data_IF_084321785872
#
_entry.id   IF_084321785872
#
_cell.length_a   1.000
_cell.length_b   1.000
_cell.length_c   1.000
_cell.angle_alpha   90.00
_cell.angle_beta   90.00
_cell.angle_gamma   90.00
#
_symmetry.space_group_name_H-M   'P 1'
#
loop_
_entity.id
_entity.type
_entity.pdbx_description
1 polymer ?
#
# COMPACT_ATOMS: atom_id res chain seq x y z
N UNK A 1 -9.52 -0.87 13.02
CA UNK A 1 -9.50 -1.56 12.05
C UNK A 1 -9.36 0.06 10.64
N UNK A 2 -7.94 0.27 10.55
CA UNK A 2 -7.74 1.50 9.61
C UNK A 2 -7.91 1.21 8.21
N UNK A 3 -8.75 1.73 7.22
CA UNK A 3 -8.77 2.38 6.14
C UNK A 3 -7.53 2.90 5.59
N UNK A 4 -7.27 2.78 4.18
CA UNK A 4 -6.17 2.94 3.51
C UNK A 4 -6.66 3.26 2.04
N UNK A 5 -6.61 4.34 1.49
CA UNK A 5 -7.16 5.10 0.27
C UNK A 5 -5.95 4.61 -0.62
N UNK A 6 -5.58 4.00 -1.92
CA UNK A 6 -4.37 3.38 -2.44
C UNK A 6 -4.72 3.82 -3.93
N UNK A 7 -3.65 4.81 -4.63
CA UNK A 7 -3.85 4.83 -6.02
C UNK A 7 -2.46 3.94 -6.82
N UNK A 8 -2.32 3.69 -7.55
CA UNK A 8 -1.22 3.14 -8.36
C UNK A 8 -0.79 3.96 -9.82
N UNK A 9 -1.63 5.15 -9.64
CA UNK A 9 -2.20 6.20 -10.79
C UNK A 9 -1.78 5.90 -12.51
N UNK A 10 -3.04 4.55 -12.52
CA UNK A 10 -2.84 4.45 -13.59
C UNK A 10 -3.41 5.28 -14.71
N UNK A 11 -2.66 5.38 -15.50
CA UNK A 11 -3.13 6.71 -16.60
C UNK A 11 -3.43 5.75 -17.96
N UNK A 12 -4.43 5.28 -18.12
CA UNK A 12 -5.27 4.60 -18.87
C UNK A 12 -6.29 5.21 -19.53
N UNK A 13 -7.15 4.94 -20.93
CA UNK A 13 -8.46 5.28 -21.17
C UNK A 13 -9.66 5.02 -20.21
N UNK A 14 -10.65 5.85 -19.75
CA UNK A 14 -11.56 5.70 -19.16
C UNK A 14 -12.09 3.99 -19.97
N UNK A 15 -11.97 3.09 -18.83
CA UNK A 15 -12.77 1.95 -19.46
C UNK A 15 -14.30 1.79 -20.32
N UNK A 16 -15.06 2.75 -19.99
CA UNK A 16 -16.82 2.87 -20.30
C UNK A 16 -16.40 3.62 -21.24
N UNK A 17 -16.14 4.81 -21.18
CA UNK A 17 -16.12 6.13 -21.79
C UNK A 17 -14.84 6.05 -23.12
N UNK A 18 -13.93 5.45 -22.94
CA UNK A 18 -12.70 5.58 -23.90
C UNK A 18 -11.53 7.00 -24.01
N UNK A 19 -11.99 8.36 -22.78
CA UNK A 19 -11.55 8.95 -22.89
C UNK A 19 -10.32 9.11 -21.77
N UNK A 20 -9.51 9.70 -22.06
CA UNK A 20 -8.15 10.15 -21.70
C UNK A 20 -7.92 11.60 -21.17
N UNK A 21 -7.33 11.68 -19.57
CA UNK A 21 -7.15 12.61 -19.46
C UNK A 21 -5.84 12.97 -20.20
N UNK A 22 -4.96 14.74 -19.64
CA UNK A 22 -3.54 14.37 -19.81
C UNK A 22 -3.00 13.95 -18.56
N UNK A 23 -1.41 13.51 -18.63
CA UNK A 23 -0.80 13.06 -17.48
C UNK A 23 -0.63 14.03 -16.59
N UNK A 24 -0.03 15.02 -16.93
CA UNK A 24 -0.27 16.43 -15.98
C UNK A 24 -1.81 16.55 -14.91
N UNK A 25 -3.21 16.74 -15.93
CA UNK A 25 -4.08 16.64 -15.16
C UNK A 25 -4.48 14.97 -14.30
N UNK A 26 -4.01 13.97 -14.65
CA UNK A 26 -4.27 12.92 -13.94
C UNK A 26 -3.26 12.85 -12.42
N UNK A 27 -2.24 13.33 -12.11
CA UNK A 27 -1.40 14.28 -11.24
C UNK A 27 -2.15 14.82 -10.11
N UNK A 28 -3.15 15.97 -10.90
CA UNK A 28 -3.63 16.64 -10.21
C UNK A 28 -4.86 15.99 -9.73
N UNK A 29 -5.79 15.15 -10.26
CA UNK A 29 -6.76 13.73 -10.00
C UNK A 29 -6.03 13.13 -8.76
N UNK A 30 -5.06 12.69 -8.37
CA UNK A 30 -4.41 12.00 -7.22
C UNK A 30 -4.61 12.76 -6.15
N UNK A 31 -3.79 14.29 -5.96
CA UNK A 31 -3.68 15.61 -5.47
C UNK A 31 -5.52 15.68 -4.47
N UNK A 32 -6.02 15.77 -5.48
CA UNK A 32 -7.92 15.93 -4.92
C UNK A 32 -8.15 14.58 -4.74
N UNK A 33 -7.67 13.53 -5.15
CA UNK A 33 -8.10 12.38 -3.81
C UNK A 33 -7.60 12.31 -2.90
N UNK A 34 -6.45 12.81 -2.72
CA UNK A 34 -6.02 12.68 -1.19
C UNK A 34 -6.43 13.56 -0.10
N UNK A 35 -6.93 14.54 -1.11
CA UNK A 35 -7.57 16.18 -0.10
C UNK A 35 -9.26 15.32 0.42
N UNK A 36 -9.60 14.82 -0.84
CA UNK A 36 -10.96 13.83 -0.43
C UNK A 36 -10.60 12.49 0.75
N UNK A 37 -10.00 11.55 0.65
CA UNK A 37 -9.44 10.97 1.79
C UNK A 37 -9.71 11.33 3.05
N UNK A 38 -8.50 12.76 3.28
CA UNK A 38 -8.51 13.19 4.50
C UNK A 38 -9.86 13.81 4.91
N UNK A 39 -10.34 14.67 3.87
CA UNK A 39 -11.68 14.97 4.51
C UNK A 39 -12.95 14.08 4.81
N UNK A 40 -13.14 12.64 4.23
CA UNK A 40 -13.67 11.95 4.20
C UNK A 40 -13.07 11.37 5.43
N UNK A 41 -12.01 11.73 5.81
CA UNK A 41 -11.75 10.41 7.26
C UNK A 41 -11.06 9.32 7.08
N UNK A 42 -10.43 9.08 5.88
CA UNK A 42 -9.43 7.84 5.78
C UNK A 42 -8.13 7.94 6.73
N UNK A 43 -8.08 6.84 7.11
CA UNK A 43 -7.02 7.10 7.85
C UNK A 43 -5.24 6.97 7.09
N UNK A 44 -5.09 6.65 5.89
CA UNK A 44 -4.13 6.22 4.87
C UNK A 44 -4.14 7.03 3.56
N UNK A 45 -3.64 7.86 3.26
CA UNK A 45 -3.21 7.87 1.79
C UNK A 45 -1.98 6.86 1.38
N UNK A 46 -2.18 6.25 0.15
CA UNK A 46 -0.79 5.20 -0.88
C UNK A 46 -0.43 5.50 -2.27
N UNK A 47 0.66 5.62 -2.45
CA UNK A 47 1.04 5.87 -3.80
C UNK A 47 1.81 4.32 -4.21
N UNK A 48 1.38 3.99 -5.10
CA UNK A 48 2.16 3.04 -5.82
C UNK A 48 3.33 3.33 -6.45
N UNK A 49 4.33 1.73 -6.57
CA UNK A 49 5.29 2.57 -7.57
C UNK A 49 5.11 1.56 -8.94
N UNK A 50 5.42 1.94 -10.11
CA UNK A 50 5.30 1.15 -11.05
C UNK A 50 5.92 2.29 -12.48
N UNK A 51 6.84 1.30 -13.41
CA UNK A 51 7.83 1.99 -14.18
C UNK A 51 7.31 1.36 -15.91
N UNK A 52 6.04 0.67 -15.71
CA UNK A 52 5.97 0.40 -17.21
C UNK A 52 4.00 0.82 -17.53
N UNK A 53 3.52 0.76 -18.75
CA UNK A 53 2.42 1.40 -18.74
C UNK A 53 1.17 0.72 -18.34
N UNK A 54 0.34 0.37 -18.07
CA UNK A 54 -0.41 2.07 -17.66
C UNK A 54 -0.31 3.13 -16.92
N UNK A 55 0.82 2.93 -15.92
CA UNK A 55 1.26 3.80 -14.61
C UNK A 55 2.03 4.48 -14.94
N UNK A 56 2.19 5.78 -14.27
CA UNK A 56 2.73 6.84 -14.17
C UNK A 56 3.16 7.46 -12.81
N UNK A 57 3.04 6.48 -11.59
CA UNK A 57 4.16 6.51 -10.74
C UNK A 57 5.05 5.91 -10.33
N UNK A 58 5.63 6.12 -10.91
CA UNK A 58 7.65 5.95 -10.61
C UNK A 58 8.59 6.58 -10.13
N UNK A 59 7.80 7.54 -9.04
CA UNK A 59 8.52 8.10 -7.86
C UNK A 59 7.47 8.56 -6.96
N UNK A 60 7.16 7.09 -5.87
CA UNK A 60 6.28 7.99 -5.28
C UNK A 60 6.64 8.79 -4.12
N UNK A 61 8.26 8.81 -3.30
CA UNK A 61 8.50 9.85 -2.82
C UNK A 61 8.24 11.29 -2.98
N UNK A 62 8.14 11.55 -4.35
CA UNK A 62 8.02 12.59 -5.14
C UNK A 62 6.50 13.23 -4.92
N UNK A 63 5.41 12.53 -5.53
CA UNK A 63 4.07 12.23 -5.80
C UNK A 63 3.90 12.49 -3.96
N UNK A 64 4.28 11.44 -3.27
CA UNK A 64 3.64 11.98 -1.17
C UNK A 64 4.09 13.32 -1.15
N UNK A 65 5.46 13.45 -1.24
CA UNK A 65 5.95 14.94 -0.96
C UNK A 65 4.89 15.88 -1.50
N UNK A 66 4.21 15.94 -2.48
CA UNK A 66 3.22 16.47 -2.82
C UNK A 66 1.77 16.74 -2.09
N UNK A 67 1.85 15.30 -1.74
CA UNK A 67 0.64 15.00 -1.06
C UNK A 67 0.41 15.60 0.70
N UNK A 68 1.69 15.35 1.22
CA UNK A 68 2.48 16.17 2.28
C UNK A 68 2.36 17.48 2.39
N UNK A 69 2.26 18.54 1.24
CA UNK A 69 1.76 19.65 1.42
C UNK A 69 0.43 20.32 1.52
N UNK A 70 -0.47 19.22 0.94
CA UNK A 70 -1.81 19.56 0.79
C UNK A 70 -2.61 18.93 1.72
N UNK A 71 -2.17 18.04 2.18
CA UNK A 71 -2.90 17.62 3.88
C UNK A 71 -2.28 17.42 5.00
N UNK A 72 -2.46 17.31 6.84
CA UNK A 72 -2.29 17.94 7.54
C UNK A 72 -2.44 16.13 8.04
N UNK A 73 -3.04 15.42 8.39
CA UNK A 73 -3.26 14.55 9.34
C UNK A 73 -2.98 13.20 8.77
N UNK A 74 -3.75 13.26 7.67
CA UNK A 74 -3.92 11.62 6.99
C UNK A 74 -2.37 11.11 6.76
N UNK A 75 -2.14 9.44 6.93
CA UNK A 75 -0.71 8.97 7.11
C UNK A 75 -0.50 9.15 5.07
N UNK A 76 0.75 9.03 5.37
CA UNK A 76 1.33 8.84 4.02
C UNK A 76 1.58 6.98 3.83
N UNK A 77 1.57 6.60 2.38
CA UNK A 77 2.00 5.16 2.60
C UNK A 77 2.89 5.06 1.17
N UNK A 78 3.61 4.77 0.65
CA UNK A 78 4.44 4.02 -0.47
C UNK A 78 3.24 2.54 -1.05
N UNK A 79 2.97 2.20 -1.99
CA UNK A 79 2.23 0.84 -2.16
C UNK A 79 3.07 0.29 -3.21
N UNK A 80 3.97 -0.37 -3.88
CA UNK A 80 4.97 -0.21 -2.73
C UNK A 80 5.97 0.55 -3.43
N UNK A 81 7.51 0.80 -2.45
CA UNK A 81 8.57 0.70 -2.76
C UNK A 81 9.14 -0.17 -3.03
N UNK A 82 9.53 -0.29 -4.18
CA UNK A 82 10.18 -1.26 -4.79
C UNK A 82 12.18 -1.25 -4.63
N UNK A 83 12.38 -1.58 -3.27
CA UNK A 83 13.99 -1.78 -3.14
C UNK A 83 14.96 -3.07 -3.65
N UNK A 84 14.20 -3.45 -4.61
CA UNK A 84 15.00 -4.02 -5.70
C UNK A 84 15.54 -3.54 -6.95
N UNK A 85 14.74 -2.56 -6.91
CA UNK A 85 15.44 -1.62 -8.05
C UNK A 85 15.85 -0.54 -7.39
N UNK A 86 15.76 -0.06 -5.90
CA UNK A 86 16.82 1.23 -5.80
C UNK A 86 17.97 0.91 -4.95
N UNK A 87 18.85 1.85 -5.00
CA UNK A 87 19.94 2.30 -4.33
C UNK A 87 19.17 1.85 -2.81
N UNK A 88 19.40 1.22 -1.68
CA UNK A 88 18.79 1.42 -0.01
C UNK A 88 19.25 2.55 0.72
N UNK A 89 20.85 3.40 -0.16
CA UNK A 89 21.34 4.56 0.45
C UNK A 89 20.45 5.58 0.14
N UNK A 90 19.94 5.53 -1.22
CA UNK A 90 18.82 6.74 -1.73
C UNK A 90 17.90 6.58 -1.34
N UNK A 91 17.36 5.55 -1.44
CA UNK A 91 15.63 5.03 -0.99
C UNK A 91 15.57 5.65 0.48
N UNK A 92 16.85 5.40 1.90
CA UNK A 92 16.46 6.18 2.90
C UNK A 92 16.44 7.63 2.73
N UNK A 93 17.57 8.47 1.86
CA UNK A 93 17.69 9.90 1.82
C UNK A 93 16.41 10.63 1.39
N UNK A 94 15.67 9.71 0.17
CA UNK A 94 14.38 10.44 -0.19
C UNK A 94 12.96 10.44 1.26
N UNK A 95 13.34 8.86 1.35
CA UNK A 95 11.84 9.17 2.50
C UNK A 95 12.22 9.15 3.75
N UNK A 96 13.45 9.41 4.39
CA UNK A 96 14.35 10.55 5.49
C UNK A 96 13.41 11.82 5.11
N UNK A 97 13.92 12.33 4.08
CA UNK A 97 13.56 13.74 3.49
C UNK A 97 11.67 14.06 3.77
N UNK A 98 11.44 13.12 3.26
CA UNK A 98 10.21 12.83 3.24
C UNK A 98 9.09 12.59 4.50
N UNK A 99 10.06 11.93 5.67
CA UNK A 99 9.32 12.06 6.86
C UNK A 99 9.28 13.24 7.78
N UNK A 100 10.20 14.01 7.37
CA UNK A 100 10.20 15.33 7.76
C UNK A 100 9.62 16.58 7.15
N UNK A 101 9.58 16.13 5.88
CA UNK A 101 8.09 16.95 5.65
C UNK A 101 6.90 17.21 5.24
N UNK A 102 7.12 15.49 6.09
CA UNK A 102 5.08 15.15 6.54
C UNK A 102 4.78 15.24 7.75
N UNK A 103 5.72 15.77 8.89
CA UNK A 103 5.67 15.79 10.23
C UNK A 103 5.48 14.51 11.10
N UNK A 104 6.70 13.09 10.44
CA UNK A 104 6.46 11.90 10.80
C UNK A 104 5.11 10.84 10.54
N UNK A 105 4.31 11.42 9.51
CA UNK A 105 3.07 10.82 9.06
C UNK A 105 3.60 9.61 8.04
N UNK A 106 4.68 9.47 7.94
CA UNK A 106 5.24 8.37 6.81
C UNK A 106 5.44 7.06 7.20
N UNK A 107 4.41 6.07 6.60
CA UNK A 107 4.60 4.45 6.66
C UNK A 107 5.23 4.19 5.59
N UNK A 108 5.71 2.88 5.23
CA UNK A 108 6.21 2.07 3.88
C UNK A 108 5.37 0.83 3.56
N UNK A 109 5.09 0.32 2.90
CA UNK A 109 5.12 -0.40 2.31
C UNK A 109 6.35 -1.09 1.70
N UNK A 110 7.04 -1.59 1.79
CA UNK A 110 7.86 -2.03 0.88
C UNK A 110 7.74 -3.26 -0.49
N UNK A 111 8.41 -3.85 -1.19
CA UNK A 111 8.00 -5.09 -2.26
C UNK A 111 9.18 -5.51 -3.41
N UNK A 112 9.46 -6.41 -3.32
CA UNK A 112 10.53 -6.69 -4.80
C UNK A 112 9.96 -6.12 -5.99
N UNK A 113 8.41 -5.50 -6.47
CA UNK A 113 7.85 -5.34 -7.60
C UNK A 113 7.85 -6.70 -8.18
N UNK A 114 7.16 -6.58 -9.13
CA UNK A 114 6.48 -7.72 -10.25
C UNK A 114 7.05 -7.44 -11.93
N UNK A 115 6.66 -6.36 -12.15
CA UNK A 115 6.45 -6.10 -13.72
C UNK A 115 8.22 -6.84 -14.09
N UNK A 116 8.16 -7.22 -15.38
CA UNK A 116 9.05 -7.62 -16.41
C UNK A 116 9.76 -6.23 -17.17
N UNK A 117 9.25 -5.35 -17.60
CA UNK A 117 9.16 -4.20 -18.37
C UNK A 117 10.35 -3.31 -16.51
N UNK A 118 9.90 -3.06 -15.72
CA UNK A 118 10.70 -2.50 -14.70
C UNK A 118 11.99 -3.11 -14.44
N UNK A 119 11.94 -4.16 -14.04
CA UNK A 119 13.47 -4.98 -14.39
C UNK A 119 14.33 -4.97 -15.20
N UNK A 120 14.15 -5.04 -16.57
CA UNK A 120 14.71 -4.73 -17.91
C UNK A 120 15.23 -3.45 -17.65
N UNK A 121 14.39 -2.30 -17.59
CA UNK A 121 14.67 -0.79 -17.10
C UNK A 121 16.26 -0.32 -16.01
N UNK A 122 15.91 -1.62 -14.63
CA UNK A 122 17.15 -1.40 -13.96
C UNK A 122 18.02 -2.29 -13.70
N UNK A 123 18.09 -3.40 -15.00
CA UNK A 123 19.14 -4.26 -14.86
C UNK A 123 19.03 -4.95 -13.63
N UNK A 124 18.25 -5.76 -13.72
CA UNK A 124 17.88 -6.45 -12.47
C UNK A 124 17.49 -7.76 -13.32
N UNK A 125 17.72 -8.69 -12.71
CA UNK A 125 17.63 -10.18 -13.21
C UNK A 125 16.38 -10.84 -12.37
N UNK A 126 15.99 -11.61 -12.80
CA UNK A 126 14.66 -12.29 -11.92
C UNK A 126 15.34 -13.31 -11.08
N UNK A 127 16.80 -14.11 -11.38
CA UNK A 127 16.96 -14.45 -10.13
C UNK A 127 17.61 -13.68 -9.20
N UNK A 128 18.21 -12.83 -9.17
CA UNK A 128 18.64 -11.42 -8.24
C UNK A 128 17.45 -10.85 -7.40
N UNK A 129 16.59 -10.44 -8.22
CA UNK A 129 15.43 -9.62 -7.50
C UNK A 129 15.39 -9.79 -6.40
N UNK A 130 15.18 -11.12 -5.61
CA UNK A 130 14.85 -11.21 -4.58
C UNK A 130 15.72 -11.26 -3.96
N UNK A 131 17.20 -11.47 -3.77
CA UNK A 131 18.24 -11.30 -2.85
C UNK A 131 18.55 -9.84 -3.09
N UNK A 132 18.40 -8.79 -4.04
CA UNK A 132 18.20 -7.84 -4.19
C UNK A 132 17.70 -6.92 -3.02
N UNK A 133 16.49 -7.63 -3.22
CA UNK A 133 14.70 -6.87 -2.48
C UNK A 133 15.42 -6.93 -0.75
N UNK A 134 16.11 -8.29 -0.22
CA UNK A 134 16.29 -8.82 1.08
C UNK A 134 17.45 -7.80 1.41
N UNK A 135 18.63 -8.08 0.91
CA UNK A 135 20.14 -7.07 0.91
C UNK A 135 19.60 -5.93 0.96
N UNK A 136 19.21 -5.21 0.44
CA UNK A 136 18.47 -3.76 0.06
C UNK A 136 17.92 -3.50 1.52
N UNK A 137 16.58 -4.18 1.72
CA UNK A 137 15.82 -4.32 2.95
C UNK A 137 16.91 -3.64 4.47
N UNK A 138 17.73 -4.89 4.12
CA UNK A 138 18.74 -4.89 5.48
C UNK A 138 19.24 -3.61 5.77
N UNK A 139 19.92 -3.30 4.87
CA UNK A 139 20.87 -2.01 4.16
C UNK A 139 19.99 -0.62 4.79
N UNK A 140 18.63 -0.64 4.06
CA UNK A 140 18.01 0.30 4.55
C UNK A 140 17.50 0.16 6.03
N UNK A 141 17.23 -0.97 6.86
CA UNK A 141 16.48 -1.25 8.07
C UNK A 141 18.11 -0.54 8.80
N UNK A 142 18.99 -0.66 8.55
CA UNK A 142 20.16 -0.47 9.34
C UNK A 142 20.45 1.11 9.48
N UNK A 143 20.30 1.69 8.01
CA UNK A 143 20.62 3.14 8.60
C UNK A 143 19.47 3.94 9.13
N UNK A 144 17.84 3.26 9.33
CA UNK A 144 17.12 4.18 10.10
C UNK A 144 17.19 4.03 11.46
N UNK A 145 18.01 2.39 11.61
CA UNK A 145 17.83 2.67 13.09
C UNK A 145 19.15 2.87 14.11
N UNK A 146 20.59 2.91 13.29
CA UNK A 146 22.00 3.38 12.97
C UNK A 146 22.24 4.49 12.93
N UNK A 147 22.93 5.31 13.94
CA UNK A 147 23.57 6.53 13.23
C UNK A 147 24.82 6.25 12.51
N UNK A 148 25.62 5.19 12.44
CA UNK A 148 26.82 4.68 11.33
C UNK A 148 26.77 3.30 10.95
N UNK A 149 26.71 3.29 9.68
CA UNK A 149 26.41 1.51 9.31
C UNK A 149 27.66 1.29 8.77
N UNK A 150 27.82 0.18 8.83
CA UNK A 150 29.02 -0.62 7.83
C UNK A 150 28.16 -2.01 7.98
N UNK A 151 28.25 -1.84 6.14
CA UNK A 151 27.29 -3.06 5.20
C UNK A 151 27.84 -3.16 4.12
N UNK A 152 27.91 -4.41 4.00
CA UNK A 152 28.30 -5.38 2.38
C UNK A 152 27.09 -5.62 2.00
N UNK A 153 27.00 -6.09 0.62
CA UNK A 153 25.86 -6.46 -0.25
C UNK A 153 26.72 -7.03 -1.42
N UNK A 154 26.16 -7.76 -2.21
CA UNK A 154 26.31 -8.61 -3.15
C UNK A 154 26.23 -7.51 -4.96
N UNK A 155 25.25 -6.22 -4.57
CA UNK A 155 24.74 -5.35 -5.49
C UNK A 155 24.76 -4.14 -5.39
N UNK A 156 25.76 -3.48 -4.25
CA UNK A 156 26.24 -2.32 -4.15
C UNK A 156 27.79 -1.85 -3.71
N UNK A 157 28.64 -1.21 -3.44
CA UNK A 157 29.96 -1.05 -2.97
C UNK A 157 29.33 -0.97 -1.54
N UNK A 158 30.61 -1.38 -0.58
CA UNK A 158 30.16 -1.68 0.71
C UNK A 158 29.80 -0.40 1.33
N UNK A 159 29.46 -0.08 2.46
CA UNK A 159 29.50 1.00 3.11
C UNK A 159 30.61 0.68 4.32
N UNK A 160 31.42 1.37 4.96
CA UNK A 160 32.19 1.74 5.99
C UNK A 160 32.27 2.91 6.84
N UNK A 161 31.63 2.39 8.26
CA UNK A 161 31.02 3.66 9.32
C UNK A 161 30.79 4.56 8.82
N UNK A 162 29.39 4.23 7.50
CA UNK A 162 28.71 5.62 7.43
C UNK A 162 27.77 6.43 7.70
N UNK A 163 27.82 7.69 7.76
CA UNK A 163 26.70 8.51 8.63
C UNK A 163 25.73 9.04 7.26
N UNK A 164 24.84 8.82 7.30
CA UNK A 164 24.02 9.44 5.44
C UNK A 164 22.62 10.23 7.02
N UNK A 165 22.30 11.32 5.86
CA UNK A 165 21.74 12.17 6.08
C UNK A 165 20.31 12.73 5.24
N UNK A 166 19.65 13.25 5.29
CA UNK A 166 18.94 13.81 6.98
C UNK A 166 18.82 12.26 7.79
N UNK A 167 18.87 12.81 8.87
CA UNK A 167 18.46 11.85 10.65
C UNK A 167 16.35 11.73 10.32
N UNK A 168 16.27 10.55 10.35
CA UNK A 168 14.20 10.48 10.21
C UNK A 168 14.00 11.11 11.34
N UNK A 169 12.75 11.52 11.02
CA UNK A 169 12.15 12.16 12.07
C UNK A 169 11.70 11.11 12.80
N UNK A 170 10.74 9.76 12.35
CA UNK A 170 10.42 8.98 13.18
C UNK A 170 11.77 7.57 13.37
N UNK A 171 11.87 7.50 14.99
CA UNK A 171 12.77 6.29 14.57
C UNK A 171 11.94 4.96 15.83
N UNK A 172 11.88 4.19 15.40
CA UNK A 172 12.14 3.52 13.84
C UNK A 172 10.62 3.89 13.27
N UNK A 173 11.22 4.10 11.60
CA UNK A 173 9.68 4.20 10.99
C UNK A 173 8.88 2.87 10.84
N UNK A 174 7.70 2.75 10.71
CA UNK A 174 6.88 1.54 10.41
C UNK A 174 7.17 1.20 8.86
N UNK A 175 7.97 -0.01 8.95
CA UNK A 175 7.47 -0.66 7.78
C UNK A 175 6.73 -2.29 7.04
N UNK A 176 6.28 -2.53 6.36
CA UNK A 176 5.08 -3.62 5.97
C UNK A 176 5.67 -3.90 4.79
N UNK A 177 5.37 -5.16 4.77
CA UNK A 177 5.92 -5.71 3.74
C UNK A 177 4.75 -6.20 2.90
N UNK A 178 4.62 -5.81 1.52
CA UNK A 178 3.64 -6.23 0.40
C UNK A 178 3.99 -7.53 0.03
N UNK A 179 3.26 -8.39 -0.05
CA UNK A 179 3.07 -9.35 -1.01
C UNK A 179 1.57 -10.02 -1.48
N UNK A 180 1.73 -10.46 -2.66
CA UNK A 180 0.55 -11.16 -3.39
C UNK A 180 0.46 -12.72 -2.99
N UNK A 181 1.53 -13.34 -2.88
CA UNK A 181 1.52 -15.12 -2.91
C UNK A 181 2.74 -15.37 -2.57
N UNK A 182 3.90 -14.68 -2.22
CA UNK A 182 5.14 -14.98 -2.36
C UNK A 182 5.58 -15.04 -0.56
N UNK A 183 6.03 -16.30 -0.19
CA UNK A 183 6.48 -16.54 1.49
C UNK A 183 7.52 -16.27 1.61
N UNK A 184 8.42 -15.72 0.70
CA UNK A 184 9.75 -15.45 0.75
C UNK A 184 9.56 -13.82 1.18
N UNK A 185 8.65 -13.18 0.85
CA UNK A 185 8.21 -12.00 1.45
C UNK A 185 7.49 -11.72 3.21
N UNK A 186 7.01 -12.91 3.08
CA UNK A 186 6.58 -13.09 4.65
C UNK A 186 7.10 -13.52 5.26
N UNK A 187 8.48 -14.16 4.99
CA UNK A 187 9.00 -14.78 6.22
C UNK A 187 10.35 -13.96 6.12
N UNK A 188 10.34 -12.86 5.30
CA UNK A 188 11.02 -11.95 5.17
C UNK A 188 10.75 -10.44 6.52
N UNK A 189 9.46 -10.67 6.34
CA UNK A 189 8.71 -9.86 7.15
C UNK A 189 8.40 -9.93 8.59
N UNK A 190 8.59 -11.56 8.62
CA UNK A 190 8.58 -12.01 9.65
C UNK A 190 9.50 -12.14 11.03
N UNK A 191 10.93 -12.55 9.97
CA UNK A 191 12.10 -12.83 10.24
C UNK A 191 12.35 -10.82 11.43
N UNK A 192 12.12 -9.86 10.34
CA UNK A 192 12.01 -8.74 11.25
C UNK A 192 11.20 -8.08 12.23
N UNK A 193 10.32 -8.47 12.49
CA UNK A 193 9.11 -8.74 13.27
C UNK A 193 8.59 -7.28 12.65
N UNK A 194 8.28 -7.53 11.41
CA UNK A 194 7.44 -6.47 10.68
C UNK A 194 6.41 -6.73 10.18
N UNK A 195 5.47 -5.85 9.49
CA UNK A 195 3.49 -6.61 9.33
C UNK A 195 3.70 -6.58 8.11
N UNK A 196 2.93 -7.28 7.57
CA UNK A 196 2.16 -7.96 6.60
C UNK A 196 1.47 -7.05 5.74
N UNK A 197 1.38 -6.85 4.88
CA UNK A 197 0.77 -6.07 3.79
C UNK A 197 0.27 -7.14 2.99
N UNK A 198 -0.79 -7.64 2.50
CA UNK A 198 -1.52 -8.45 1.65
C UNK A 198 -2.36 -8.04 0.38
N UNK A 199 -1.21 -8.24 -0.49
CA UNK A 199 -1.70 -7.76 -2.07
C UNK A 199 -3.16 -8.35 -2.77
N UNK A 200 -4.29 -8.59 -1.87
CA UNK A 200 -4.99 -9.57 -2.00
C UNK A 200 -6.41 -8.46 -3.63
N UNK A 201 -5.68 -8.67 -4.71
CA UNK A 201 -6.57 -7.85 -5.22
C UNK A 201 -6.55 -8.45 -7.17
N UNK A 202 -6.47 -9.33 -7.10
CA UNK A 202 -6.18 -10.65 -7.99
C UNK A 202 -7.25 -11.62 -8.62
N UNK A 203 -6.77 -12.04 -7.18
CA UNK A 203 -7.42 -13.65 -6.79
C UNK A 203 -8.69 -14.37 -5.94
N UNK A 204 -9.52 -14.58 -6.02
CA UNK A 204 -10.26 -15.62 -4.10
C UNK A 204 -9.42 -15.77 -3.67
N UNK A 205 -10.10 -15.13 -2.15
CA UNK A 205 -9.38 -15.17 -0.75
C UNK A 205 -8.32 -16.43 -0.29
N UNK A 206 -8.45 -17.76 -0.96
CA UNK A 206 -7.72 -18.80 -0.45
C UNK A 206 -6.21 -18.57 -0.51
N UNK A 207 -5.48 -18.18 -1.48
CA UNK A 207 -4.39 -18.01 -1.62
C UNK A 207 -3.63 -16.90 -0.54
N UNK A 208 -4.44 -15.91 -0.68
CA UNK A 208 -4.03 -14.78 0.24
C UNK A 208 -3.74 -15.18 1.58
N UNK A 209 -5.11 -15.85 2.51
CA UNK A 209 -4.91 -16.40 3.73
C UNK A 209 -4.55 -17.83 3.75
N UNK A 210 -3.93 -18.37 3.07
CA UNK A 210 -2.40 -19.28 3.39
C UNK A 210 -1.24 -18.30 3.38
N UNK A 211 -1.52 -17.03 2.83
CA UNK A 211 -0.06 -16.44 2.74
C UNK A 211 0.19 -15.66 4.17
N UNK A 212 -1.10 -15.84 4.58
CA UNK A 212 -1.19 -14.57 6.12
C UNK A 212 -0.86 -16.05 7.50
N UNK A 213 -1.57 -17.07 7.30
CA UNK A 213 -1.29 -18.16 8.07
C UNK A 213 0.15 -18.67 8.03
N UNK A 214 1.02 -18.24 6.67
CA UNK A 214 2.45 -18.69 6.58
C UNK A 214 3.19 -17.81 7.57
N UNK A 215 2.76 -16.33 7.34
CA UNK A 215 3.54 -15.39 8.20
C UNK A 215 3.30 -15.51 9.25
N UNK A 216 1.92 -15.85 10.17
CA UNK A 216 1.86 -15.74 11.26
C UNK A 216 2.68 -17.40 12.27
N UNK A 217 2.90 -18.54 11.62
CA UNK A 217 3.74 -19.57 11.61
C UNK A 217 5.14 -18.95 11.79
N UNK A 218 5.66 -18.12 10.83
CA UNK A 218 6.99 -17.83 10.98
C UNK A 218 7.45 -16.82 11.78
N UNK A 219 6.20 -15.93 11.83
CA UNK A 219 6.30 -14.82 13.24
C UNK A 219 6.83 -15.62 14.32
N UNK A 220 6.02 -16.67 14.67
CA UNK A 220 6.30 -17.50 16.19
C UNK A 220 7.84 -18.03 15.83
N UNK A 221 7.66 -18.59 14.73
CA UNK A 221 9.10 -19.22 14.86
C UNK A 221 10.21 -18.47 14.94
N UNK A 222 10.36 -17.13 14.50
CA UNK A 222 11.24 -16.37 14.94
C UNK A 222 11.25 -15.86 16.42
N UNK A 223 10.28 -16.21 17.59
CA UNK A 223 10.11 -15.43 18.55
C UNK A 223 9.46 -14.64 18.63
N UNK A 224 8.52 -13.76 17.81
CA UNK A 224 8.21 -13.03 18.22
C UNK A 224 6.76 -12.85 19.46
N UNK A 225 6.18 -12.14 19.77
CA UNK A 225 5.12 -12.15 20.15
C UNK A 225 3.62 -12.19 19.55
N UNK A 226 2.87 -13.25 19.31
CA UNK A 226 1.59 -13.24 18.35
C UNK A 226 0.87 -12.16 18.77
N UNK A 227 0.69 -11.52 19.82
CA UNK A 227 -0.43 -10.24 19.88
C UNK A 227 0.23 -8.65 19.02
N UNK A 228 1.42 -9.32 18.89
CA UNK A 228 2.05 -7.57 17.95
C UNK A 228 2.07 -8.22 16.80
N UNK A 229 1.20 -9.88 15.81
CA UNK A 229 1.05 -9.47 14.24
C UNK A 229 0.07 -8.57 13.88
N UNK A 230 0.53 -7.76 13.27
CA UNK A 230 -0.30 -6.68 12.51
C UNK A 230 -0.11 -7.11 10.67
N UNK A 231 -1.75 -7.19 10.58
CA UNK A 231 -1.78 -7.74 8.78
C UNK A 231 -2.63 -6.37 8.17
N UNK A 232 -2.44 -6.22 7.40
CA UNK A 232 -3.21 -5.58 6.03
C UNK A 232 -3.34 -6.16 5.04
N UNK A 233 -4.90 -5.60 4.54
CA UNK A 233 -5.44 -6.43 3.56
C UNK A 233 -5.93 -5.70 2.24
N UNK A 234 -5.32 -5.85 0.75
CA UNK A 234 -6.00 -4.93 -0.21
C UNK A 234 -7.09 -5.56 -0.80
N UNK A 235 -8.12 -4.76 -1.10
CA UNK A 235 -8.93 -5.08 -2.11
C UNK A 235 -8.82 -4.97 -3.23
N UNK A 236 -9.87 -5.68 -4.02
CA UNK A 236 -9.70 -5.60 -6.04
C UNK A 236 -10.63 -4.69 -6.35
N UNK A 237 -11.49 -4.03 -5.73
CA UNK A 237 -12.53 -2.74 -6.30
C UNK A 237 -13.53 -2.18 -4.98
N UNK A 238 -14.19 -1.42 -5.49
CA UNK A 238 -15.20 -0.57 -4.22
C UNK A 238 -16.22 -0.20 -4.70
N UNK A 239 -17.74 -0.46 -4.79
CA UNK A 239 -18.64 0.31 -4.59
C UNK A 239 -19.60 0.04 -3.89
N UNK A 240 -19.81 0.97 -3.22
CA UNK A 240 -20.83 1.09 -1.83
C UNK A 240 -22.10 1.48 -2.50
N UNK A 241 -23.21 1.47 -2.47
CA UNK A 241 -24.48 2.19 -3.26
C UNK A 241 -25.53 1.70 -2.17
N UNK A 242 -27.06 2.52 -2.06
CA UNK A 242 -27.78 1.98 -0.80
C UNK A 242 -28.20 0.90 -1.33
N UNK A 243 -28.16 0.20 -2.20
CA UNK A 243 -29.18 -1.57 -2.72
C UNK A 243 -27.87 -1.62 -2.96
N UNK A 244 -28.19 -3.29 -2.91
CA UNK A 244 -27.01 -4.38 -3.74
C UNK A 244 -27.16 -4.35 -5.18
N UNK A 245 -28.60 -3.98 -5.87
CA UNK A 245 -28.55 -4.08 -7.11
C UNK A 245 -28.30 -2.81 -7.81
N UNK A 246 -28.11 -1.63 -7.14
CA UNK A 246 -27.30 -0.32 -7.58
C UNK A 246 -26.36 -0.53 -7.81
N UNK A 247 -25.26 -0.79 -6.94
CA UNK A 247 -24.15 -1.30 -7.40
C UNK A 247 -23.82 -1.85 -7.86
N UNK A 248 -24.41 -3.49 -8.16
CA UNK A 248 -23.71 -4.03 -9.10
C UNK A 248 -24.15 -3.36 -10.60
N UNK A 249 -25.48 -2.83 -10.80
CA UNK A 249 -26.05 -1.83 -12.13
C UNK A 249 -24.62 -0.86 -12.12
N UNK A 250 -24.38 -0.24 -10.84
CA UNK A 250 -23.24 0.71 -11.27
C UNK A 250 -22.04 -0.09 -11.87
N UNK A 251 -21.57 -0.94 -11.42
CA UNK A 251 -20.24 -1.72 -11.84
C UNK A 251 -19.84 -2.46 -12.34
N UNK A 252 -21.38 -2.64 -13.28
CA UNK A 252 -21.40 -4.29 -14.34
C UNK A 252 -20.92 -3.36 -15.93
N UNK A 253 -20.54 -2.14 -15.85
CA UNK A 253 -20.07 -1.68 -17.25
C UNK A 253 -18.51 -1.38 -16.83
N UNK A 254 -17.86 -1.20 -15.75
CA UNK A 254 -16.79 -1.00 -15.54
C UNK A 254 -16.14 -2.96 -15.53
N UNK A 255 -17.02 -3.89 -14.91
CA UNK A 255 -16.53 -4.70 -15.00
C UNK A 255 -16.12 -5.62 -15.96
N UNK A 256 -17.38 -5.41 -17.36
CA UNK A 256 -17.51 -5.71 -18.50
C UNK A 256 -16.11 -5.11 -19.45
N UNK A 257 -15.75 -4.25 -19.65
CA UNK A 257 -14.51 -3.40 -19.89
C UNK A 257 -13.58 -3.58 -19.12
N UNK A 258 -13.27 -3.74 -17.73
CA UNK A 258 -12.08 -4.69 -17.64
C UNK A 258 -11.87 -6.33 -18.28
N UNK A 259 -12.72 -7.09 -18.30
CA UNK A 259 -13.21 -8.20 -18.31
C UNK A 259 -12.32 -8.16 -19.79
N UNK A 260 -13.03 -7.08 -20.75
CA UNK A 260 -12.96 -7.07 -22.39
C UNK A 260 -11.22 -7.15 -22.69
N UNK A 261 -10.52 -6.13 -22.04
CA UNK A 261 -9.47 -5.33 -21.78
C UNK A 261 -8.24 -6.71 -21.64
N UNK A 262 -8.91 -6.99 -20.86
CA UNK A 262 -7.74 -8.86 -20.39
C UNK A 262 -7.85 -9.45 -21.22
N UNK A 263 -8.99 -10.07 -21.78
CA UNK A 263 -9.11 -10.95 -22.98
C UNK A 263 -8.88 -10.37 -24.22
N UNK A 264 -8.54 -9.28 -24.80
CA UNK A 264 -7.44 -8.14 -25.49
C UNK A 264 -5.81 -8.43 -25.35
N UNK A 265 -6.00 -7.99 -24.06
CA UNK A 265 -4.30 -8.42 -23.83
C UNK A 265 -3.39 -9.72 -23.43
N UNK A 266 -4.62 -11.38 -23.06
CA UNK A 266 -4.09 -11.65 -22.81
C UNK A 266 -3.93 -12.08 -21.04
N UNK A 267 -4.49 -10.99 -20.77
CA UNK A 267 -4.73 -11.44 -19.26
C UNK A 267 -5.42 -12.45 -18.81
N UNK A 268 -4.90 -13.20 -17.59
CA UNK A 268 -6.22 -14.42 -17.22
C UNK A 268 -7.17 -13.53 -17.06
N UNK A 269 -8.71 -14.34 -16.95
CA UNK A 269 -9.91 -13.76 -16.41
C UNK A 269 -9.64 -14.72 -15.73
N UNK A 270 -9.95 -14.45 -14.33
CA UNK A 270 -10.35 -15.23 -13.13
C UNK A 270 -11.80 -15.06 -12.79
N UNK A 271 -12.24 -14.37 -13.05
CA UNK A 271 -13.75 -14.34 -13.22
C UNK A 271 -14.62 -14.05 -14.13
N UNK A 272 -15.81 -14.79 -14.77
CA UNK A 272 -16.85 -14.74 -15.87
C UNK A 272 -17.59 -13.59 -15.28
N UNK A 273 -18.37 -13.69 -14.27
CA UNK A 273 -19.33 -12.59 -14.41
C UNK A 273 -18.66 -11.53 -12.82
N UNK A 274 -19.39 -10.49 -13.22
CA UNK A 274 -19.67 -9.52 -12.20
C UNK A 274 -19.78 -10.24 -10.85
N UNK A 275 -20.90 -11.06 -10.18
CA UNK A 275 -21.60 -11.83 -9.31
C UNK A 275 -20.25 -12.13 -8.86
N UNK A 276 -20.22 -13.34 -9.41
CA UNK A 276 -18.25 -14.49 -9.35
C UNK A 276 -17.52 -13.41 -8.58
N UNK A 277 -17.36 -12.11 -9.34
CA UNK A 277 -16.03 -11.11 -8.81
C UNK A 277 -16.35 -10.86 -7.49
N UNK A 278 -17.68 -9.98 -7.60
CA UNK A 278 -18.56 -9.67 -6.24
C UNK A 278 -18.32 -10.46 -4.87
N UNK A 279 -18.62 -11.97 -5.37
CA UNK A 279 -18.64 -12.89 -4.02
C UNK A 279 -17.45 -13.22 -3.50
N UNK A 280 -16.73 -14.13 -4.83
CA UNK A 280 -15.00 -14.46 -4.33
C UNK A 280 -14.19 -13.58 -4.57
N UNK A 281 -13.95 -12.73 -5.09
CA UNK A 281 -12.95 -11.66 -4.90
C UNK A 281 -12.94 -10.84 -3.54
N UNK A 282 -11.52 -10.02 -3.47
CA UNK A 282 -11.86 -8.65 -2.15
C UNK A 282 -12.68 -8.10 -2.47
N UNK A 283 -13.20 -7.81 -3.64
CA UNK A 283 -13.83 -6.56 -4.17
C UNK A 283 -14.94 -6.70 -2.92
N UNK A 284 -15.50 -4.80 -2.70
CA UNK A 284 -16.33 -4.59 -2.00
C UNK A 284 -17.48 -3.82 -2.92
N UNK A 285 -18.10 -4.53 -3.24
CA UNK A 285 -18.96 -4.12 -4.44
C UNK A 285 -20.26 -4.52 -3.41
N UNK A 286 -21.51 -3.75 -3.26
CA UNK A 286 -22.93 -4.05 -2.55
C UNK A 286 -23.35 -2.87 -2.11
N UNK A 287 -24.51 -3.46 -0.82
CA UNK A 287 -24.99 -2.23 0.36
C UNK A 287 -23.95 -2.39 1.19
N UNK A 288 -23.93 -1.27 1.94
CA UNK A 288 -23.45 -1.55 3.31
C UNK A 288 -23.30 -2.51 4.12
N UNK A 289 -24.57 -3.18 4.23
CA UNK A 289 -24.36 -4.31 5.00
C UNK A 289 -24.10 -5.34 4.35
N UNK A 290 -23.50 -5.48 3.18
CA UNK A 290 -22.94 -6.89 2.38
C UNK A 290 -21.90 -6.28 2.51
N UNK A 291 -21.06 -5.08 2.57
CA UNK A 291 -19.89 -4.64 2.21
C UNK A 291 -19.23 -5.04 3.43
N UNK A 292 -19.53 -4.49 4.81
CA UNK A 292 -19.80 -5.13 6.39
C UNK A 292 -19.28 -6.67 6.38
N UNK A 293 -20.26 -7.69 5.87
CA UNK A 293 -20.30 -8.86 6.00
C UNK A 293 -19.18 -9.28 5.59
N UNK A 294 -19.31 -9.15 3.86
CA UNK A 294 -17.63 -9.01 3.63
C UNK A 294 -16.21 -9.33 4.22
N UNK A 295 -15.94 -7.86 4.54
CA UNK A 295 -15.01 -7.63 5.46
C UNK A 295 -15.21 -8.38 6.67
N UNK A 296 -16.14 -8.83 7.69
CA UNK A 296 -15.74 -9.99 8.44
C UNK A 296 -15.58 -10.59 8.21
N UNK A 297 -16.29 -11.54 7.28
CA UNK A 297 -15.45 -12.71 6.97
C UNK A 297 -14.20 -12.71 6.59
N UNK A 298 -13.35 -11.25 5.71
CA UNK A 298 -11.99 -11.55 5.43
C UNK A 298 -11.31 -11.40 6.43
N UNK A 299 -11.65 -10.83 7.61
CA UNK A 299 -11.60 -10.80 8.78
C UNK A 299 -10.71 -11.91 9.81
N UNK A 300 -12.19 -12.39 9.53
CA UNK A 300 -12.11 -14.38 10.48
C UNK A 300 -11.00 -14.97 9.32
N UNK A 301 -10.29 -14.87 8.61
CA UNK A 301 -9.56 -15.41 7.41
C UNK A 301 -7.97 -14.71 7.85
N UNK A 302 -8.00 -13.18 7.35
CA UNK A 302 -6.81 -12.55 7.75
C UNK A 302 -6.44 -12.14 9.01
N UNK A 303 -7.12 -11.82 9.89
CA UNK A 303 -7.24 -11.15 11.35
C UNK A 303 -6.37 -9.26 11.09
N UNK A 304 -6.73 -8.75 9.60
CA UNK A 304 -6.48 -7.69 9.21
C UNK A 304 -7.18 -6.90 10.16
N UNK A 305 -6.29 -5.91 10.69
CA UNK A 305 -6.22 -4.46 11.05
C UNK A 305 -6.23 -3.51 10.43
N UNK A 306 -5.95 -3.42 8.87
CA UNK A 306 -5.40 -2.20 7.66
C UNK A 306 -6.18 -2.73 6.64
N UNK A 307 -7.35 -2.25 6.17
CA UNK A 307 -8.04 -2.21 4.91
C UNK A 307 -7.98 -1.34 3.91
N UNK A 308 -6.83 -1.98 2.53
CA UNK A 308 -6.89 -1.27 1.58
C UNK A 308 -8.42 -0.78 1.12
N UNK A 309 -8.99 0.36 0.45
CA UNK A 309 -9.75 0.64 -0.48
C UNK A 309 -9.41 1.98 -1.42
N UNK A 310 -9.74 1.62 -2.79
CA UNK A 310 -9.71 2.33 -4.08
C UNK A 310 -9.65 3.82 -4.01
N UNK A 311 -8.37 4.56 -4.04
CA UNK A 311 -8.47 6.18 -4.28
C UNK A 311 -9.07 6.70 -5.30
N UNK A 312 -9.08 5.77 -6.13
CA UNK A 312 -9.21 6.17 -7.85
C UNK A 312 -10.48 5.68 -7.97
N UNK A 313 -11.40 5.95 -9.32
CA UNK A 313 -12.51 5.75 -9.65
C UNK A 313 -12.75 4.65 -10.16
N UNK A 314 -11.81 4.35 -11.10
CA UNK A 314 -11.32 2.98 -11.59
C UNK A 314 -12.36 3.01 -13.08
N UNK A 315 -12.91 3.63 -13.94
CA UNK A 315 -14.27 3.46 -14.34
C UNK A 315 -15.49 3.94 -14.09
N UNK A 316 -15.68 3.99 -13.07
CA UNK A 316 -16.62 5.10 -12.23
C UNK A 316 -16.82 6.92 -13.01
N UNK A 317 -18.03 7.04 -12.88
CA UNK A 317 -17.57 9.03 -12.69
C UNK A 317 -16.90 8.99 -11.18
N UNK A 318 -16.67 10.61 -11.57
CA UNK A 318 -15.79 11.01 -10.42
C UNK A 318 -17.25 11.22 -9.27
N UNK A 319 -18.31 11.30 -9.61
CA UNK A 319 -19.50 11.98 -8.94
C UNK A 319 -20.16 10.23 -7.74
N UNK A 320 -20.24 9.32 -8.19
CA UNK A 320 -19.90 8.13 -8.42
C UNK A 320 -19.36 7.49 -7.55
N UNK A 321 -17.85 7.84 -7.67
CA UNK A 321 -17.14 7.37 -7.02
C UNK A 321 -16.52 7.84 -5.80
N UNK A 322 -17.00 9.12 -5.97
CA UNK A 322 -16.87 9.53 -4.17
C UNK A 322 -18.03 9.58 -3.25
N UNK A 323 -19.37 9.50 -4.03
CA UNK A 323 -20.67 9.24 -2.89
C UNK A 323 -20.38 7.73 -2.35
N UNK A 324 -19.73 7.08 -3.02
CA UNK A 324 -19.56 5.39 -2.10
C UNK A 324 -18.40 5.20 -1.56
N UNK A 325 -17.11 6.74 -1.70
CA UNK A 325 -16.80 6.93 -0.39
C UNK A 325 -17.10 7.46 0.85
N UNK A 326 -18.39 8.67 0.49
CA UNK A 326 -18.97 8.80 1.48
C UNK A 326 -20.22 7.69 2.26
N UNK A 327 -20.47 7.35 1.46
CA UNK A 327 -21.33 5.98 1.91
C UNK A 327 -20.43 4.91 2.73
N UNK A 328 -19.41 4.59 2.43
CA UNK A 328 -18.36 3.93 2.77
C UNK A 328 -18.20 4.57 4.31
N UNK A 329 -17.64 5.68 4.35
CA UNK A 329 -17.05 6.79 5.96
C UNK A 329 -18.28 6.94 6.86
N UNK A 330 -19.36 6.79 6.15
CA UNK A 330 -20.87 7.07 6.78
C UNK A 330 -21.50 5.68 7.30
N UNK A 331 -21.63 4.53 6.65
CA UNK A 331 -22.10 3.43 7.13
C UNK A 331 -21.15 1.95 7.49
N UNK A 332 -20.41 2.08 6.34
CA UNK A 332 -19.62 1.23 7.17
C UNK A 332 -18.23 1.48 8.02
N UNK A 333 -17.77 2.11 7.46
CA UNK A 333 -16.43 2.33 8.49
C UNK A 333 -16.44 2.49 9.99
N UNK A 334 -17.69 2.97 10.67
CA UNK A 334 -18.18 3.16 12.12
C UNK A 334 -18.07 1.87 12.43
N UNK A 335 -18.65 0.82 11.89
CA UNK A 335 -19.50 -0.33 12.60
C UNK A 335 -17.85 -1.05 12.08
N UNK A 336 -17.48 -0.77 11.29
CA UNK A 336 -15.96 -1.91 11.21
C UNK A 336 -14.61 -1.75 12.35
N UNK A 337 -14.84 -0.21 12.22
CA UNK A 337 -13.58 0.06 13.33
C UNK A 337 -14.35 -0.29 14.83
N UNK A 338 -15.43 -0.18 14.88
CA UNK A 338 -16.28 -1.00 16.85
C UNK A 338 -16.32 -2.34 16.44
N UNK A 339 -16.15 -3.23 15.25
CA UNK A 339 -16.24 -4.74 15.36
C UNK A 339 -14.64 -5.13 15.30
N UNK A 340 -13.63 -4.33 14.59
CA UNK A 340 -12.24 -5.05 14.56
C UNK A 340 -11.64 -3.88 15.24
N UNK A 341 -11.25 -3.78 16.51
CA UNK A 341 -10.41 -2.79 17.11
C UNK A 341 -8.99 -3.04 17.13
N UNK A 342 -8.44 -1.63 16.62
CA UNK A 342 -6.67 -1.83 16.56
C UNK A 342 -5.82 -2.34 17.51
N UNK A 343 -5.06 -3.34 17.54
CA UNK A 343 -4.05 -3.65 18.36
C UNK A 343 -3.66 -2.34 19.11
N UNK A 344 -2.95 -1.88 20.13
CA UNK A 344 -2.95 -0.59 20.54
C UNK A 344 -1.22 -0.09 19.65
N UNK A 345 -0.08 -1.43 19.90
CA UNK A 345 1.04 -1.11 19.24
C UNK A 345 1.25 -0.64 17.93
N UNK A 346 0.10 -1.00 17.07
CA UNK A 346 0.04 -1.33 15.47
C UNK A 346 0.14 0.33 14.66
N UNK A 347 -0.71 1.30 15.71
CA UNK A 347 -0.58 2.61 15.32
C UNK A 347 -0.18 3.52 16.53
N UNK A 348 0.19 2.93 17.59
CA UNK A 348 1.06 4.39 18.79
C UNK A 348 2.46 5.01 17.54
N UNK A 349 2.12 6.04 17.65
CA UNK A 349 2.77 7.16 17.55
C UNK A 349 4.11 7.09 17.63
N UNK A 350 4.58 6.65 16.38
CA UNK A 350 6.38 6.46 16.65
C UNK A 350 6.59 8.01 17.19
N UNK A 351 7.15 8.28 18.38
CA UNK A 351 7.16 9.31 18.98
C UNK A 351 8.79 10.44 18.30
N UNK A 352 8.22 11.30 18.00
CA UNK A 352 9.48 12.42 17.16
C UNK A 352 10.68 12.12 18.22
N UNK A 353 11.41 12.25 17.66
CA UNK A 353 13.35 12.56 18.21
C UNK A 353 12.89 13.55 19.35
N UNK A 354 13.48 13.77 20.76
CA UNK A 354 13.46 14.67 21.39
C UNK A 354 14.21 15.73 20.71
N UNK A 355 13.38 17.07 20.42
CA UNK A 355 14.16 18.10 20.06
C UNK A 355 15.78 18.21 20.46
N UNK A 356 16.67 18.12 19.21
CA UNK A 356 18.05 18.40 19.18
C UNK A 356 18.33 19.37 20.79
N UNK A 357 18.88 19.00 22.05
CA UNK A 357 18.78 19.50 22.63
C UNK A 357 20.02 21.19 22.06
N UNK A 358 19.39 21.98 22.47
CA UNK A 358 20.03 23.82 21.75
C UNK A 358 21.51 23.69 22.44
N UNK A 359 22.13 22.77 21.41
CA UNK A 359 23.68 23.50 22.09
C UNK A 359 23.93 24.80 22.22
N UNK A 360 24.09 25.42 23.35
CA UNK A 360 24.08 26.86 23.56
C UNK A 360 25.64 27.03 22.97
N UNK A 361 25.48 27.73 21.53
CA UNK A 361 26.56 27.80 21.27
C UNK A 361 26.89 29.42 22.19
N UNK A 362 28.06 29.16 23.22
CA UNK A 362 27.95 30.24 23.53
C UNK A 362 30.16 30.31 22.51
N UNK A 363 29.40 31.75 22.20
CA UNK A 363 30.56 33.32 21.50
C UNK A 363 31.40 33.21 22.10
#
# INVERSE_FOLDING_TARGET
VKFLAITLVAHRPDPVTGERTSTHQRFREVLDSARLAEELGFDGFGVGERHERPFISSSPAVVLSHVAAVTRRIRLFTAVTTLSLLDPVRAYEDYATLDHLSDGRLDLIIGKGNGAAQRDLFHVTPEDQWARNAESYDVFRRLWRQDRVTAATRFRPPLQDAEVWPRPFQRPIRVWHGSATSKDSADLAARHGDPLFSANVTHPIEPYAELVRHYRERWEHYGHDPARVAVGAGTAGLHVAPTSQEALAAYRPVFEANRAFAEQTGLPVVFETLEDFAERSSALIGSPQQVIDKVHRYHDRFGHTVLHVQADAGGLTASRHRASLELFQAQVAPVLRRDIPDPPFAWEPVLPFPAPTQETTRV
#
